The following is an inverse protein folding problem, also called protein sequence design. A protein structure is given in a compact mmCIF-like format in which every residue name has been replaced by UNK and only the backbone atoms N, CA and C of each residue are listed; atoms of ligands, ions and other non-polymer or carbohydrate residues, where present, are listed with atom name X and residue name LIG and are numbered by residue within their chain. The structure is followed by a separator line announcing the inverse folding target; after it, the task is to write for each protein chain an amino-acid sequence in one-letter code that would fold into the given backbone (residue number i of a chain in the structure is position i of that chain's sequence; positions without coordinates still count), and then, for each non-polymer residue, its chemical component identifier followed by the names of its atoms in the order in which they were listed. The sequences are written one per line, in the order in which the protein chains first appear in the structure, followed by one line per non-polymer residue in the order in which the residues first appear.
data_IF_774861639584
#
_entry.id   IF_774861639584
#
_cell.length_a   1.000
_cell.length_b   1.000
_cell.length_c   1.000
_cell.angle_alpha   90.00
_cell.angle_beta   90.00
_cell.angle_gamma   90.00
#
_symmetry.space_group_name_H-M   'P 1'
#
loop_
_entity.id
_entity.type
_entity.pdbx_description
1 polymer ?
#
# COMPACT_ATOMS: atom_id res chain seq x y z
N UNK A 1 -10.89 -7.00 3.00
CA UNK A 1 -10.86 -7.51 1.27
C UNK A 1 -11.76 -8.88 1.10
N UNK A 2 -12.28 -9.57 2.04
CA UNK A 2 -13.71 -10.03 1.53
C UNK A 2 -14.60 -9.35 1.32
N UNK A 3 -14.87 -8.20 1.70
CA UNK A 3 -16.23 -6.93 1.50
C UNK A 3 -15.54 -6.48 -0.30
N UNK A 4 -14.51 -6.25 -0.69
CA UNK A 4 -13.71 -6.29 -2.01
C UNK A 4 -14.23 -7.13 -2.72
N UNK A 5 -13.84 -8.27 -2.64
CA UNK A 5 -13.94 -9.42 -3.42
C UNK A 5 -15.22 -9.36 -3.51
N UNK A 6 -16.41 -9.40 -2.78
CA UNK A 6 -17.83 -9.47 -2.80
C UNK A 6 -18.58 -8.72 -3.86
N UNK A 7 -17.80 -7.54 -3.79
CA UNK A 7 -18.91 -6.10 -4.33
C UNK A 7 -18.53 -6.18 -6.07
N UNK A 8 -17.67 -6.93 -6.42
CA UNK A 8 -17.25 -7.21 -7.62
C UNK A 8 -18.46 -7.99 -8.82
N UNK A 9 -19.59 -7.66 -9.51
CA UNK A 9 -20.35 -7.81 -10.26
C UNK A 9 -20.14 -9.18 -11.19
N UNK A 10 -18.61 -8.83 -11.54
CA UNK A 10 -18.04 -9.87 -12.37
C UNK A 10 -17.71 -11.22 -11.58
N UNK A 11 -18.37 -12.78 -11.75
CA UNK A 11 -17.39 -13.49 -11.22
C UNK A 11 -16.06 -13.90 -11.45
N UNK A 12 -15.87 -13.77 -12.79
CA UNK A 12 -14.09 -14.03 -13.46
C UNK A 12 -13.21 -13.08 -12.37
N UNK A 13 -13.82 -11.78 -12.49
CA UNK A 13 -12.66 -11.06 -11.84
C UNK A 13 -12.84 -11.21 -10.89
N UNK A 14 -13.89 -11.19 -9.98
CA UNK A 14 -13.61 -12.23 -8.26
C UNK A 14 -12.89 -13.00 -7.96
N UNK A 15 -12.77 -13.92 -8.81
CA UNK A 15 -11.45 -15.29 -8.70
C UNK A 15 -10.36 -14.49 -9.04
N UNK A 16 -10.24 -13.63 -10.06
CA UNK A 16 -8.83 -12.99 -10.49
C UNK A 16 -8.14 -12.61 -9.44
N UNK A 17 -8.97 -11.54 -8.91
CA UNK A 17 -8.62 -10.72 -7.69
C UNK A 17 -8.54 -11.64 -5.83
N UNK A 18 -9.16 -12.70 -6.03
CA UNK A 18 -8.91 -13.62 -5.00
C UNK A 18 -7.36 -14.21 -5.19
N UNK A 19 -7.18 -14.67 -6.36
CA UNK A 19 -6.39 -15.34 -6.76
C UNK A 19 -4.88 -14.69 -6.57
N UNK A 20 -4.95 -13.24 -7.30
CA UNK A 20 -4.19 -12.15 -6.86
C UNK A 20 -3.74 -12.02 -5.44
N UNK A 21 -4.96 -11.88 -4.87
CA UNK A 21 -4.41 -11.93 -3.93
C UNK A 21 -3.90 -12.75 -2.64
N UNK A 22 -4.16 -14.37 -3.16
CA UNK A 22 -2.92 -15.35 -2.67
C UNK A 22 -1.61 -15.02 -3.00
N UNK A 23 -1.36 -14.76 -4.06
CA UNK A 23 -0.20 -14.62 -4.93
C UNK A 23 0.69 -13.72 -4.39
N UNK A 24 0.33 -12.58 -4.11
CA UNK A 24 0.82 -11.15 -3.40
C UNK A 24 1.05 -11.31 -2.08
N UNK A 25 0.16 -11.87 -1.65
CA UNK A 25 0.09 -11.67 0.10
C UNK A 25 0.37 -12.96 0.59
N UNK A 26 0.03 -14.37 0.67
CA UNK A 26 0.23 -15.67 1.07
C UNK A 26 1.40 -15.94 0.42
N UNK A 27 1.66 -16.01 -0.81
CA UNK A 27 3.08 -17.02 -2.10
C UNK A 27 3.85 -16.19 -1.75
N UNK A 28 4.04 -14.62 -2.12
CA UNK A 28 4.77 -13.65 -2.55
C UNK A 28 4.97 -12.09 -1.32
N UNK A 29 5.07 -12.44 0.22
CA UNK A 29 4.43 -11.11 0.69
C UNK A 29 5.73 -10.40 0.66
N UNK A 30 5.93 -9.32 0.13
CA UNK A 30 6.72 -7.90 0.40
C UNK A 30 6.19 -7.34 1.53
N UNK A 31 5.26 -6.37 1.93
CA UNK A 31 5.07 -5.51 2.48
C UNK A 31 3.31 -5.93 3.22
N UNK A 32 3.35 -6.24 4.39
CA UNK A 32 1.90 -5.99 4.81
C UNK A 32 0.85 -5.57 4.16
N UNK A 33 -0.20 -6.24 3.89
CA UNK A 33 -1.82 -5.66 3.24
C UNK A 33 -1.22 -5.16 1.33
N UNK A 34 -0.13 -4.72 0.87
CA UNK A 34 0.37 -4.58 -0.02
C UNK A 34 0.94 -5.55 -1.12
N UNK A 35 0.48 -5.86 -2.51
CA UNK A 35 0.38 -6.59 -3.59
C UNK A 35 1.67 -5.92 -4.09
N UNK A 36 2.37 -6.55 -4.73
CA UNK A 36 4.12 -5.49 -5.38
C UNK A 36 4.05 -5.74 -6.65
N UNK A 37 4.21 -4.88 -7.36
CA UNK A 37 3.98 -4.75 -9.24
C UNK A 37 4.30 -5.87 -9.76
N UNK A 38 5.35 -6.57 -9.85
CA UNK A 38 6.17 -7.66 -9.61
C UNK A 38 5.69 -9.05 -9.84
N UNK A 39 4.36 -8.77 -8.75
CA UNK A 39 3.90 -10.41 -8.40
C UNK A 39 2.34 -9.91 -9.45
N UNK A 40 1.64 -8.76 -9.46
CA UNK A 40 1.17 -8.85 -10.71
C UNK A 40 0.98 -8.96 -11.91
N UNK A 41 2.60 -8.58 -12.56
CA UNK A 41 3.33 -8.78 -13.76
C UNK A 41 3.20 -10.57 -13.60
N UNK A 42 3.57 -11.64 -12.73
CA UNK A 42 3.83 -12.97 -12.80
C UNK A 42 2.45 -13.33 -12.77
N UNK A 43 1.47 -12.73 -12.20
CA UNK A 43 -0.10 -13.20 -11.99
C UNK A 43 -0.47 -13.49 -13.25
N UNK A 44 -0.55 -12.04 -14.70
CA UNK A 44 -0.66 -11.91 -15.57
C UNK A 44 0.09 -12.87 -16.54
N UNK A 45 1.23 -13.49 -16.27
CA UNK A 45 1.94 -14.68 -16.59
C UNK A 45 1.47 -16.51 -16.37
N UNK A 46 1.25 -16.26 -15.54
CA UNK A 46 0.40 -17.22 -15.14
C UNK A 46 -0.49 -18.16 -16.14
N UNK A 47 -1.33 -16.80 -16.43
CA UNK A 47 -2.54 -17.01 -17.63
C UNK A 47 -2.14 -17.53 -18.94
N UNK A 48 -0.58 -17.76 -19.11
CA UNK A 48 0.60 -18.52 -20.10
C UNK A 48 1.19 -19.19 -20.04
N UNK A 49 0.52 -20.00 -19.25
CA UNK A 49 1.19 -21.62 -18.66
C UNK A 49 3.02 -21.94 -18.25
N UNK A 50 3.25 -20.49 -17.76
CA UNK A 50 3.86 -20.13 -16.89
C UNK A 50 3.86 -20.97 -15.29
N UNK A 51 4.63 -21.58 -14.95
CA UNK A 51 4.30 -22.19 -13.55
C UNK A 51 5.32 -21.47 -12.56
N UNK A 52 4.82 -20.93 -11.02
CA UNK A 52 5.34 -20.23 -10.66
C UNK A 52 6.31 -21.02 -9.30
N UNK A 53 6.54 -22.01 -9.54
CA UNK A 53 7.38 -22.89 -9.17
C UNK A 53 8.95 -22.67 -8.71
N UNK A 54 9.31 -22.09 -10.16
CA UNK A 54 11.22 -21.43 -9.65
C UNK A 54 11.08 -20.72 -9.18
N UNK A 55 9.83 -19.40 -8.96
CA UNK A 55 10.12 -18.23 -8.16
C UNK A 55 9.50 -18.51 -6.79
N UNK A 56 8.67 -19.21 -6.98
CA UNK A 56 8.63 -19.77 -5.28
C UNK A 56 9.76 -19.92 -4.46
N UNK A 57 10.15 -21.25 -4.98
CA UNK A 57 11.77 -21.60 -5.16
C UNK A 57 12.87 -20.90 -4.80
N UNK A 58 12.92 -19.98 -5.74
CA UNK A 58 13.84 -19.07 -5.38
C UNK A 58 13.79 -17.92 -4.28
N UNK A 59 12.67 -17.62 -4.00
CA UNK A 59 12.41 -16.02 -2.85
C UNK A 59 12.74 -17.03 -1.91
N UNK A 60 12.00 -18.08 -1.42
CA UNK A 60 12.55 -18.95 -0.51
C UNK A 60 13.75 -19.73 0.07
N UNK A 61 14.64 -19.64 -1.12
CA UNK A 61 16.17 -20.26 -0.50
C UNK A 61 16.72 -18.91 -0.55
N UNK A 62 16.35 -17.78 -1.27
CA UNK A 62 17.42 -16.81 -1.18
C UNK A 62 17.06 -16.47 0.52
N UNK A 63 15.59 -16.21 1.09
CA UNK A 63 15.20 -15.73 2.09
C UNK A 63 15.75 -16.26 3.56
N UNK A 64 15.72 -17.39 3.12
CA UNK A 64 16.48 -18.68 4.54
C UNK A 64 17.78 -18.03 4.21
N UNK A 65 18.54 -18.24 3.27
CA UNK A 65 20.09 -17.73 3.14
C UNK A 65 20.90 -16.73 3.48
N UNK A 66 19.24 -15.72 3.48
CA UNK A 66 19.79 -14.10 3.83
C UNK A 66 19.71 -14.35 5.52
N UNK A 67 18.53 -14.93 6.21
CA UNK A 67 18.54 -15.05 7.43
C UNK A 67 19.45 -16.35 8.16
N UNK A 68 19.90 -17.21 7.62
CA UNK A 68 21.23 -18.05 8.27
C UNK A 68 22.62 -16.81 7.90
N UNK A 69 22.77 -15.79 7.26
CA UNK A 69 23.63 -15.03 6.84
C UNK A 69 24.06 -13.79 7.91
N UNK A 70 22.88 -13.55 8.10
CA UNK A 70 22.57 -12.07 9.23
C UNK A 70 22.36 -12.98 10.49
N UNK A 71 22.40 -14.20 10.60
CA UNK A 71 21.88 -14.94 12.18
C UNK A 71 20.39 -14.30 12.58
N UNK A 72 19.97 -13.23 11.91
CA UNK A 72 18.94 -12.17 11.65
C UNK A 72 17.78 -12.03 10.52
N UNK A 73 16.57 -11.57 10.81
CA UNK A 73 15.95 -10.80 10.02
C UNK A 73 14.45 -11.89 9.68
N UNK A 74 13.67 -11.18 8.67
CA UNK A 74 12.27 -11.64 8.19
C UNK A 74 12.47 -12.63 7.08
N UNK A 75 11.86 -13.60 7.34
CA UNK A 75 11.12 -14.69 6.38
C UNK A 75 10.80 -13.87 5.33
N UNK A 76 10.96 -14.03 3.97
CA UNK A 76 10.30 -13.53 2.66
C UNK A 76 9.58 -14.29 2.37
N UNK A 77 8.71 -15.25 1.99
CA UNK A 77 8.18 -16.15 1.14
C UNK A 77 7.13 -16.58 1.95
N UNK A 78 7.03 -17.83 0.99
CA UNK A 78 5.24 -18.38 1.71
C UNK A 78 5.65 -19.13 2.90
N UNK A 79 5.30 -19.12 3.79
CA UNK A 79 5.20 -19.21 5.21
C UNK A 79 4.36 -20.75 5.37
N UNK A 80 3.47 -21.00 4.85
CA UNK A 80 2.54 -21.93 4.44
C UNK A 80 2.97 -23.25 4.09
N UNK A 81 3.81 -22.86 2.90
CA UNK A 81 4.20 -24.29 2.26
C UNK A 81 5.88 -24.50 2.65
N UNK A 82 6.28 -23.39 3.73
CA UNK A 82 7.36 -23.80 4.68
C UNK A 82 7.12 -24.82 5.90
N UNK A 83 6.00 -24.65 6.39
CA UNK A 83 5.19 -24.73 7.11
C UNK A 83 4.89 -26.28 6.78
N UNK A 84 4.31 -26.68 6.00
CA UNK A 84 3.84 -27.65 5.08
C UNK A 84 5.09 -28.66 5.23
N UNK A 85 6.20 -28.04 5.03
CA UNK A 85 7.34 -28.82 4.29
C UNK A 85 7.95 -29.23 5.67
N UNK A 86 7.50 -28.14 6.65
CA UNK A 86 8.51 -28.71 8.22
C UNK A 86 7.68 -29.48 8.91
N UNK A 87 6.42 -29.76 8.89
CA UNK A 87 5.38 -30.73 9.26
C UNK A 87 5.23 -32.05 8.48
N UNK A 88 5.63 -32.18 7.41
CA UNK A 88 6.04 -33.45 6.70
C UNK A 88 7.26 -34.15 6.93
N UNK A 89 8.06 -33.64 7.25
CA UNK A 89 9.52 -33.75 7.37
C UNK A 89 9.66 -34.22 9.06
N UNK A 90 9.74 -33.64 9.70
CA UNK A 90 9.63 -33.80 11.27
C UNK A 90 9.04 -34.54 12.18
N UNK A 91 7.32 -33.87 11.98
CA UNK A 91 6.60 -35.05 12.59
C UNK A 91 5.94 -35.74 12.14
N UNK A 92 6.64 -36.82 12.74
CA UNK A 92 6.57 -38.43 12.86
C UNK A 92 4.77 -38.47 13.08
N UNK A 93 3.63 -38.10 12.47
CA UNK A 93 2.24 -38.11 12.21
C UNK A 93 2.01 -39.56 12.29
N UNK A 94 1.69 -40.27 13.21
CA UNK A 94 1.28 -41.87 12.98
C UNK A 94 0.69 -42.43 11.88
N UNK A 95 1.47 -43.19 10.97
CA UNK A 95 1.23 -43.49 9.60
C UNK A 95 -0.07 -43.49 8.85
N UNK A 96 -1.36 -42.57 9.24
CA UNK A 96 -2.72 -43.00 8.74
C UNK A 96 -2.54 -42.15 7.60
N UNK A 97 -2.45 -43.43 6.59
CA UNK A 97 -2.57 -43.46 5.05
C UNK A 97 -2.42 -42.44 4.68
N UNK A 98 -1.03 -42.94 3.94
CA UNK A 98 -0.41 -42.42 2.22
C UNK A 98 -1.11 -42.07 1.15
N UNK A 99 -1.32 -40.72 1.12
CA UNK A 99 -2.80 -40.26 -0.02
C UNK A 99 -1.87 -39.55 -1.02
N UNK A 100 -1.59 -39.37 -2.58
CA UNK A 100 -1.60 -38.54 -3.22
C UNK A 100 -2.54 -38.09 -3.01
N UNK A 101 -2.41 -36.76 -3.43
CA UNK A 101 -3.38 -35.37 -3.84
C UNK A 101 -4.51 -35.64 -4.71
N UNK A 102 -5.56 -36.25 -4.19
CA UNK A 102 -6.74 -36.41 -4.98
C UNK A 102 -8.14 -35.34 -4.32
N UNK A 103 -9.40 -35.29 -5.07
CA UNK A 103 -10.05 -34.23 -5.14
C UNK A 103 -10.53 -34.88 -3.74
N UNK A 104 -10.49 -35.85 -2.97
CA UNK A 104 -11.08 -35.95 -1.59
C UNK A 104 -10.24 -35.72 -0.51
N UNK A 105 -8.46 -35.35 -0.51
CA UNK A 105 -7.62 -35.52 0.02
C UNK A 105 -6.78 -34.05 -0.34
N UNK A 106 -6.72 -33.37 0.93
CA UNK A 106 -6.10 -32.08 0.64
C UNK A 106 -5.01 -31.80 1.80
N UNK A 107 -3.75 -31.92 1.37
CA UNK A 107 -2.62 -31.88 2.33
C UNK A 107 -2.91 -30.27 3.16
N UNK A 108 -3.32 -29.52 2.49
CA UNK A 108 -3.65 -28.20 2.91
C UNK A 108 -4.44 -28.24 4.20
N UNK A 109 -5.49 -29.07 4.28
CA UNK A 109 -6.66 -28.68 4.77
C UNK A 109 -6.20 -29.99 6.09
N UNK A 110 -5.67 -30.94 5.88
CA UNK A 110 -4.83 -31.69 7.05
C UNK A 110 -3.97 -30.61 7.80
N UNK A 111 -2.96 -29.57 7.30
CA UNK A 111 -1.93 -28.99 8.46
C UNK A 111 -2.64 -27.84 8.49
N UNK A 112 -3.89 -27.45 8.13
CA UNK A 112 -5.02 -26.50 8.86
C UNK A 112 -5.49 -27.32 10.00
N UNK A 113 -5.99 -28.15 9.87
CA UNK A 113 -6.85 -29.57 10.97
C UNK A 113 -5.74 -29.79 12.15
N UNK A 114 -4.37 -29.60 12.09
CA UNK A 114 -3.72 -30.32 12.70
C UNK A 114 -3.18 -29.56 13.99
N UNK A 115 -3.33 -29.97 15.20
CA UNK A 115 -3.10 -29.10 15.84
C UNK A 115 -1.46 -28.48 16.31
N UNK A 116 -1.83 -27.05 15.77
CA UNK A 116 -0.01 -26.18 16.16
C UNK A 116 0.27 -26.51 17.20
N UNK A 117 1.75 -26.50 17.28
CA UNK A 117 2.36 -26.29 18.85
C UNK A 117 3.00 -24.84 18.71
N UNK A 118 1.81 -23.93 18.85
CA UNK A 118 2.14 -22.67 18.96
C UNK A 118 2.76 -22.27 20.45
N UNK A 119 2.82 -22.93 20.80
CA UNK A 119 3.14 -23.15 22.72
C UNK A 119 4.67 -23.12 22.90
N UNK A 120 5.54 -23.54 21.92
CA UNK A 120 6.88 -23.32 22.05
C UNK A 120 7.77 -22.92 21.85
N UNK A 121 8.28 -22.32 22.71
CA UNK A 121 9.35 -21.16 22.76
C UNK A 121 10.58 -21.53 21.91
N UNK A 122 11.31 -20.55 21.60
CA UNK A 122 12.42 -20.06 20.76
C UNK A 122 13.32 -21.32 21.25
N UNK A 123 13.62 -21.32 22.65
CA UNK A 123 15.33 -22.10 23.35
C UNK A 123 14.44 -23.73 23.09
N UNK A 124 13.23 -24.07 23.00
CA UNK A 124 12.44 -25.54 23.18
C UNK A 124 13.06 -25.68 21.27
N UNK A 125 12.34 -24.80 20.99
CA UNK A 125 13.06 -25.27 18.98
C UNK A 125 14.06 -25.42 18.95
N UNK A 126 15.53 -24.28 19.65
CA UNK A 126 16.83 -24.78 19.09
C UNK A 126 16.94 -26.06 20.02
N UNK A 127 16.37 -26.65 20.94
CA UNK A 127 17.28 -27.50 21.43
C UNK A 127 16.61 -28.67 20.92
N UNK A 128 15.31 -28.58 20.16
CA UNK A 128 14.38 -29.64 19.40
C UNK A 128 15.69 -30.03 17.80
N UNK A 129 16.22 -28.97 17.55
CA UNK A 129 17.28 -28.49 16.64
C UNK A 129 18.39 -29.39 16.54
N UNK A 130 19.19 -29.04 17.45
CA UNK A 130 20.48 -29.47 17.91
C UNK A 130 20.27 -30.42 18.08
N UNK A 131 19.20 -31.40 18.88
CA UNK A 131 18.88 -33.12 19.35
C UNK A 131 18.50 -33.69 18.08
N UNK A 132 18.13 -33.39 16.76
CA UNK A 132 17.70 -33.82 16.05
C UNK A 132 18.21 -34.91 15.27
N UNK A 133 17.85 -36.18 15.14
CA UNK A 133 18.59 -37.36 14.67
C UNK A 133 17.95 -37.56 13.03
N UNK A 134 19.10 -38.39 12.26
CA UNK A 134 18.90 -38.84 11.20
C UNK A 134 17.26 -39.80 11.07
N UNK A 135 17.11 -40.18 11.73
CA UNK A 135 16.16 -41.51 12.06
C UNK A 135 14.96 -40.70 12.30
N UNK A 136 15.11 -38.86 13.10
CA UNK A 136 13.73 -38.55 13.18
C UNK A 136 13.16 -37.69 11.89
N UNK A 137 13.94 -37.73 11.19
CA UNK A 137 13.89 -36.99 10.17
C UNK A 137 13.07 -37.49 9.00
N UNK A 138 11.79 -37.92 8.31
CA UNK A 138 11.19 -38.41 7.68
C UNK A 138 11.66 -37.61 6.03
N UNK A 139 12.66 -38.26 5.51
CA UNK A 139 13.46 -37.47 4.17
C UNK A 139 12.28 -37.42 3.13
N UNK A 140 11.68 -38.74 2.69
CA UNK A 140 10.84 -38.53 1.90
C UNK A 140 9.42 -38.18 1.76
N UNK A 141 8.46 -37.11 1.63
CA UNK A 141 7.47 -37.18 1.98
C UNK A 141 6.54 -38.40 0.89
N UNK A 142 5.92 -39.10 1.57
CA UNK A 142 4.78 -39.92 0.95
C UNK A 142 3.96 -39.67 -0.54
N UNK A 143 3.48 -38.30 -0.60
CA UNK A 143 3.14 -37.94 -1.55
C UNK A 143 3.64 -37.55 -3.13
N UNK A 144 5.29 -37.32 -2.80
CA UNK A 144 5.74 -37.16 -3.64
C UNK A 144 6.92 -38.21 -4.32
N UNK A 145 6.35 -38.52 -5.48
CA UNK A 145 7.05 -39.49 -6.22
C UNK A 145 7.47 -39.24 -7.56
N UNK A 146 8.28 -38.32 -7.54
CA UNK A 146 8.80 -37.98 -8.84
C UNK A 146 9.73 -39.22 -9.50
N UNK A 147 9.49 -39.59 -10.85
CA UNK A 147 10.39 -39.95 -11.71
C UNK A 147 11.41 -39.55 -12.04
N UNK A 148 11.61 -38.27 -12.09
CA UNK A 148 13.02 -37.71 -12.95
C UNK A 148 13.36 -36.26 -11.97
N UNK A 149 14.36 -35.87 -11.61
CA UNK A 149 14.77 -34.89 -11.49
C UNK A 149 15.67 -33.60 -12.57
N UNK A 150 15.50 -32.42 -12.79
CA UNK A 150 16.00 -31.83 -13.42
C UNK A 150 16.70 -31.45 -12.36
N UNK A 151 18.18 -31.41 -12.78
CA UNK A 151 19.23 -30.75 -11.99
C UNK A 151 20.72 -30.29 -12.75
N UNK A 152 20.28 -29.74 -13.93
CA UNK A 152 21.51 -29.23 -14.82
C UNK A 152 20.69 -28.70 -15.81
N UNK A 153 21.57 -27.45 -16.06
CA UNK A 153 21.20 -26.46 -17.25
C UNK A 153 22.18 -25.86 -17.78
N UNK A 154 22.64 -26.31 -19.34
CA UNK A 154 23.54 -25.93 -20.39
C UNK A 154 25.16 -25.64 -19.68
N UNK A 155 25.34 -24.43 -19.35
CA UNK A 155 26.83 -24.11 -18.62
C UNK A 155 27.04 -23.96 -17.02
N UNK A 156 25.37 -24.73 -15.96
CA UNK A 156 25.50 -24.44 -14.86
C UNK A 156 25.49 -26.05 -14.39
N UNK A 157 25.81 -26.41 -13.82
CA UNK A 157 26.06 -27.77 -12.93
C UNK A 157 24.95 -28.13 -12.11
N UNK A 158 24.20 -26.85 -11.84
CA UNK A 158 22.91 -26.92 -11.18
C UNK A 158 21.59 -25.99 -12.40
N UNK A 159 20.83 -25.88 -11.21
CA UNK A 159 19.32 -25.18 -11.98
C UNK A 159 19.66 -23.56 -11.51
N UNK A 160 19.45 -22.74 -12.27
CA UNK A 160 19.09 -21.27 -11.91
C UNK A 160 17.81 -20.92 -12.00
N UNK A 161 17.47 -20.87 -10.94
CA UNK A 161 16.11 -20.09 -10.71
C UNK A 161 15.52 -19.03 -10.65
N UNK A 162 14.87 -18.27 -11.61
CA UNK A 162 14.59 -17.19 -11.85
C UNK A 162 13.09 -16.54 -10.67
N UNK A 163 13.52 -15.73 -9.31
CA UNK A 163 12.54 -15.12 -8.51
C UNK A 163 12.05 -13.63 -9.60
N UNK A 164 10.66 -13.92 -8.44
CA UNK A 164 10.52 -12.13 -8.96
C UNK A 164 11.11 -11.24 -8.60
N UNK A 165 12.09 -11.11 -7.65
CA UNK A 165 12.92 -9.95 -7.50
C UNK A 165 14.30 -9.95 -8.06
N UNK A 166 14.75 -11.16 -8.42
CA UNK A 166 15.87 -12.10 -8.82
C UNK A 166 15.85 -13.11 -8.98
N UNK A 167 17.70 -13.60 -9.06
CA UNK A 167 17.73 -14.77 -9.62
C UNK A 167 18.73 -15.84 -8.76
N UNK A 168 18.40 -17.25 -8.62
CA UNK A 168 19.21 -17.87 -7.67
C UNK A 168 19.62 -18.97 -8.04
N UNK A 169 20.50 -20.12 -7.79
CA UNK A 169 21.09 -21.28 -8.22
C UNK A 169 20.25 -22.08 -7.33
N UNK A 170 19.85 -23.45 -7.66
CA UNK A 170 19.72 -24.27 -6.74
C UNK A 170 20.08 -25.71 -7.42
N UNK A 171 20.52 -25.91 -6.51
CA UNK A 171 21.37 -26.96 -6.89
C UNK A 171 20.61 -28.81 -6.23
N UNK A 172 19.60 -29.32 -6.93
CA UNK A 172 18.84 -30.54 -6.92
C UNK A 172 19.58 -31.79 -5.95
N UNK A 173 20.48 -32.01 -6.56
CA UNK A 173 21.59 -33.13 -6.31
C UNK A 173 21.88 -32.53 -4.95
N UNK A 174 21.99 -31.63 -4.11
CA UNK A 174 22.40 -31.67 -2.13
C UNK A 174 20.87 -32.33 -1.77
N UNK A 175 20.03 -32.50 -2.23
CA UNK A 175 19.03 -33.26 -1.49
C UNK A 175 18.50 -33.97 -2.01
N UNK A 176 19.20 -35.32 -2.84
CA UNK A 176 18.70 -36.44 -3.53
C UNK A 176 17.99 -37.50 -2.16
N UNK A 177 18.49 -37.34 -0.64
CA UNK A 177 17.77 -38.28 0.00
C UNK A 177 16.39 -37.80 0.03
N UNK A 178 15.32 -36.39 -0.15
CA UNK A 178 14.23 -36.31 -0.62
C UNK A 178 13.77 -37.37 -1.62
N UNK A 179 14.06 -37.78 -2.11
CA UNK A 179 13.82 -38.58 -3.85
C UNK A 179 13.97 -39.86 -3.20
N UNK A 180 14.35 -40.67 -2.28
CA UNK A 180 14.71 -41.57 -2.11
C UNK A 180 16.33 -42.38 -2.80
N UNK A 181 17.10 -41.37 -3.24
CA UNK A 181 18.45 -41.41 -3.58
C UNK A 181 19.36 -41.58 -3.25
N UNK A 182 20.76 -42.28 -3.29
CA UNK A 182 21.47 -42.18 -2.45
C UNK A 182 22.41 -41.18 -2.99
N UNK A 183 22.64 -40.52 -1.68
CA UNK A 183 23.42 -39.04 -1.15
C UNK A 183 24.80 -39.12 -1.80
N UNK A 184 25.40 -37.92 -2.90
CA UNK A 184 27.04 -38.18 -3.10
C UNK A 184 27.54 -36.59 -3.27
N UNK A 185 28.22 -36.43 -3.20
CA UNK A 185 29.05 -34.69 -3.11
C UNK A 185 28.88 -34.56 -4.37
N UNK A 186 27.81 -33.18 -4.75
CA UNK A 186 27.32 -32.48 -5.83
C UNK A 186 28.58 -31.49 -6.30
N UNK A 187 28.43 -31.06 -7.44
CA UNK A 187 29.05 -30.14 -7.69
C UNK A 187 28.58 -29.15 -7.54
N UNK A 188 29.09 -27.86 -7.07
CA UNK A 188 28.61 -26.78 -6.69
C UNK A 188 28.93 -25.62 -6.70
N UNK A 189 29.93 -25.50 -6.85
CA UNK A 189 31.55 -24.63 -7.82
C UNK A 189 30.83 -23.70 -8.61
N UNK A 190 30.35 -22.10 -8.20
CA UNK A 190 29.73 -21.51 -8.61
C UNK A 190 28.22 -21.13 -8.03
N UNK A 191 27.97 -21.76 -7.64
CA UNK A 191 26.72 -21.37 -7.17
C UNK A 191 25.76 -20.83 -6.64
N UNK A 192 27.18 -20.05 -5.73
CA UNK A 192 26.87 -18.51 -5.09
C UNK A 192 27.20 -17.70 -6.07
N UNK A 193 27.69 -17.72 -7.38
CA UNK A 193 27.87 -16.55 -8.30
C UNK A 193 26.72 -16.39 -8.81
N UNK A 194 25.78 -17.52 -8.91
CA UNK A 194 24.65 -17.55 -9.92
C UNK A 194 23.52 -16.41 -9.08
N UNK A 195 23.67 -15.88 -7.79
CA UNK A 195 22.96 -14.79 -7.29
C UNK A 195 23.36 -13.63 -7.97
N UNK A 196 21.58 -12.76 -8.01
CA UNK A 196 21.92 -11.55 -8.88
C UNK A 196 20.38 -10.90 -9.13
N UNK A 197 20.37 -9.38 -8.62
CA UNK A 197 19.21 -8.91 -8.74
C UNK A 197 18.72 -8.44 -10.14
N UNK A 198 17.42 -7.84 -10.30
CA UNK A 198 17.02 -7.58 -11.77
C UNK A 198 17.54 -5.86 -11.52
N UNK A 199 18.48 -5.49 -10.67
CA UNK A 199 18.95 -4.02 -10.56
C UNK A 199 20.47 -4.17 -10.55
N UNK A 200 20.94 -3.23 -11.38
CA UNK A 200 22.32 -2.76 -11.74
C UNK A 200 22.82 -3.19 -13.00
N UNK A 201 24.02 -2.98 -13.53
CA UNK A 201 24.47 -2.89 -14.92
C UNK A 201 24.71 -4.57 -15.16
N UNK A 202 24.55 -4.94 -16.79
CA UNK A 202 24.45 -6.00 -16.67
C UNK A 202 23.66 -7.26 -16.68
N UNK A 203 22.38 -6.99 -15.59
CA UNK A 203 21.24 -8.38 -15.36
C UNK A 203 20.83 -8.60 -16.23
N UNK A 204 20.60 -7.94 -17.52
CA UNK A 204 19.65 -8.39 -18.74
C UNK A 204 20.57 -9.32 -19.19
N UNK A 205 21.77 -9.61 -19.68
CA UNK A 205 23.03 -10.13 -20.04
C UNK A 205 22.57 -11.20 -19.07
N UNK A 206 22.57 -11.34 -17.62
CA UNK A 206 23.02 -12.68 -17.07
C UNK A 206 21.40 -13.72 -17.61
N UNK A 207 20.17 -12.47 -17.46
CA UNK A 207 18.59 -12.99 -17.78
C UNK A 207 18.93 -13.99 -19.13
N UNK A 208 19.11 -12.79 -19.72
CA UNK A 208 19.50 -13.96 -21.35
C UNK A 208 20.39 -15.44 -21.32
N UNK A 209 21.28 -15.33 -20.74
CA UNK A 209 22.36 -16.60 -20.53
C UNK A 209 21.51 -17.53 -19.26
N UNK A 210 21.11 -17.14 -18.47
CA UNK A 210 20.00 -17.98 -17.52
C UNK A 210 18.50 -18.62 -18.52
N UNK A 211 18.22 -17.71 -19.18
CA UNK A 211 16.73 -18.15 -20.18
C UNK A 211 17.38 -18.85 -21.43
N UNK A 212 18.87 -18.81 -22.05
CA UNK A 212 19.55 -19.52 -22.92
C UNK A 212 19.76 -21.13 -22.51
N UNK A 213 19.79 -20.97 -21.08
CA UNK A 213 20.30 -22.37 -20.65
C UNK A 213 19.17 -23.37 -20.38
N UNK A 214 18.03 -22.42 -19.69
CA UNK A 214 16.46 -23.47 -20.06
C UNK A 214 16.31 -24.03 -21.05
N UNK A 215 16.57 -23.42 -21.99
CA UNK A 215 16.28 -24.35 -23.44
C UNK A 215 17.17 -25.33 -23.37
N UNK A 216 17.86 -25.68 -22.59
CA UNK A 216 18.91 -27.01 -22.64
C UNK A 216 19.26 -27.55 -21.20
N UNK A 217 17.60 -28.35 -20.80
CA UNK A 217 17.76 -28.81 -19.45
C UNK A 217 18.44 -30.53 -19.97
N UNK A 218 18.83 -30.74 -18.63
CA UNK A 218 18.71 -32.46 -18.15
C UNK A 218 18.29 -32.84 -16.67
N UNK A 219 17.74 -33.93 -17.19
CA UNK A 219 16.66 -35.00 -16.28
C UNK A 219 17.31 -35.97 -15.99
N UNK A 220 17.70 -36.67 -14.14
CA UNK A 220 18.10 -37.76 -14.00
C UNK A 220 16.63 -39.05 -14.05
N UNK A 221 16.72 -39.41 -13.99
CA UNK A 221 15.68 -40.79 -13.58
C UNK A 221 15.90 -41.05 -12.00
N UNK A 222 15.64 -40.93 -11.26
CA UNK A 222 15.45 -41.53 -9.80
C UNK A 222 15.60 -43.30 -9.50
N UNK A 223 16.77 -43.42 -9.47
CA UNK A 223 16.94 -44.89 -8.94
C UNK A 223 16.77 -45.06 -7.28
N UNK A 224 15.36 -45.64 -7.13
CA UNK A 224 15.44 -45.85 -5.59
C UNK A 224 16.33 -46.67 -5.37
N UNK A 225 17.54 -46.00 -4.65
CA UNK A 225 18.52 -46.92 -4.00
C UNK A 225 18.01 -47.08 -2.34
N UNK A 226 18.39 -47.70 -1.12
CA UNK A 226 18.28 -47.63 0.11
C UNK A 226 18.98 -46.47 0.44
N UNK A 227 18.55 -46.10 1.42
CA UNK A 227 18.97 -44.13 1.61
C UNK A 227 20.33 -44.59 2.73
N UNK A 228 20.89 -44.97 1.47
CA UNK A 228 22.69 -44.89 2.07
C UNK A 228 23.08 -43.49 1.27
N UNK A 229 23.78 -43.00 2.27
CA UNK A 229 24.58 -41.93 2.11
C UNK A 229 26.50 -42.89 1.97
N UNK A 230 27.06 -42.08 1.29
CA UNK A 230 28.36 -42.38 1.18
C UNK A 230 28.97 -41.77 2.10
N UNK A 231 30.15 -42.52 2.74
CA UNK A 231 31.10 -41.77 3.97
C UNK A 231 31.68 -41.22 3.79
N UNK A 232 32.28 -40.73 1.94
CA UNK A 232 32.62 -39.46 1.89
C UNK A 232 31.32 -38.43 1.73
N UNK A 233 30.52 -38.53 1.46
CA UNK A 233 29.26 -37.64 1.69
C UNK A 233 29.17 -36.96 3.08
N UNK A 234 29.34 -38.38 4.09
CA UNK A 234 29.04 -37.64 5.54
C UNK A 234 30.60 -37.23 5.93
N UNK A 235 31.71 -37.09 5.59
CA UNK A 235 32.33 -36.93 6.04
C UNK A 235 32.60 -35.39 5.00
N UNK A 236 32.54 -34.87 3.55
CA UNK A 236 32.11 -33.36 3.23
C UNK A 236 31.58 -32.83 4.22
N UNK A 237 29.84 -33.26 4.22
CA UNK A 237 28.79 -32.91 4.84
C UNK A 237 29.38 -32.29 6.37
N UNK A 238 29.75 -33.22 7.10
CA UNK A 238 30.72 -32.32 8.27
C UNK A 238 31.81 -31.28 8.44
N UNK A 239 32.29 -31.55 7.25
CA UNK A 239 33.20 -30.45 7.32
C UNK A 239 32.68 -28.63 6.64
N UNK A 240 31.32 -28.94 5.78
CA UNK A 240 30.71 -27.87 5.71
C UNK A 240 29.75 -27.27 6.65
N UNK A 241 29.71 -28.19 7.35
CA UNK A 241 28.58 -27.56 9.10
C UNK A 241 29.81 -26.88 9.71
N UNK A 242 31.02 -27.68 10.16
CA UNK A 242 32.05 -26.99 10.67
C UNK A 242 32.59 -25.47 10.10
N UNK A 243 32.68 -25.10 8.57
CA UNK A 243 32.61 -24.08 8.62
C UNK A 243 31.92 -22.91 8.20
N UNK A 244 30.09 -23.39 8.75
CA UNK A 244 29.14 -22.43 8.51
C UNK A 244 28.62 -22.50 10.12
N UNK A 245 28.73 -23.24 11.13
CA UNK A 245 27.98 -22.72 12.20
C UNK A 245 29.33 -22.11 13.39
N UNK A 246 28.90 -20.81 13.83
CA UNK A 246 29.88 -20.15 15.14
C UNK A 246 29.06 -21.37 16.36
N UNK A 247 30.27 -22.46 16.93
CA UNK A 247 30.68 -22.65 17.85
C UNK A 247 29.56 -23.01 19.00
N UNK A 248 29.47 -23.96 19.41
CA UNK A 248 28.86 -24.72 20.54
C UNK A 248 28.55 -24.31 22.08
N UNK A 249 27.08 -24.69 22.34
CA UNK A 249 27.19 -24.23 24.02
C UNK A 249 26.63 -25.86 24.33
N UNK A 250 27.51 -26.28 25.52
CA UNK A 250 27.66 -27.71 25.63
C UNK A 250 26.63 -28.24 26.57
N UNK A 251 26.08 -29.34 26.46
CA UNK A 251 25.74 -30.09 27.76
C UNK A 251 24.07 -30.16 27.67
N UNK A 252 23.05 -30.64 27.85
CA UNK A 252 22.86 -32.47 28.52
C UNK A 252 22.11 -33.57 27.33
N UNK A 253 22.72 -34.96 27.08
CA UNK A 253 22.03 -35.88 26.50
C UNK A 253 20.81 -36.66 26.75
N UNK A 254 19.43 -35.85 27.01
CA UNK A 254 18.59 -37.12 27.44
C UNK A 254 17.26 -36.91 26.38
N UNK A 255 16.94 -38.20 26.38
CA UNK A 255 15.70 -38.49 25.20
C UNK A 255 14.48 -37.42 25.17
N UNK A 256 13.83 -37.23 24.45
CA UNK A 256 12.69 -36.55 24.54
C UNK A 256 11.38 -36.70 25.25
N UNK A 257 11.34 -37.83 26.14
CA UNK A 257 10.35 -38.42 26.79
C UNK A 257 10.84 -37.60 28.58
N UNK A 258 11.79 -37.18 28.61
CA UNK A 258 11.89 -37.09 29.69
C UNK A 258 11.73 -35.39 30.52
N UNK A 259 11.53 -34.77 29.20
CA UNK A 259 11.44 -33.17 29.33
C UNK A 259 10.18 -33.04 29.11
N UNK A 260 8.97 -33.80 29.76
CA UNK A 260 7.92 -33.76 29.16
C UNK A 260 6.90 -33.49 30.95
N UNK A 261 7.82 -33.46 31.78
CA UNK A 261 7.01 -33.11 32.84
C UNK A 261 7.17 -31.89 33.55
N UNK A 262 6.21 -31.53 34.04
CA UNK A 262 5.53 -30.19 34.36
C UNK A 262 6.26 -29.65 35.95
N UNK A 263 7.12 -28.41 35.57
CA UNK A 263 6.91 -27.70 36.83
C UNK A 263 6.20 -26.69 36.37
N UNK A 264 5.16 -25.82 36.95
CA UNK A 264 3.87 -24.81 36.88
C UNK A 264 5.66 -23.55 38.05
N UNK A 265 6.02 -22.64 37.18
CA UNK A 265 6.40 -21.53 38.21
C UNK A 265 6.69 -20.39 37.50
N UNK A 266 7.27 -20.40 35.78
CA UNK A 266 7.85 -19.06 34.93
C UNK A 266 6.27 -18.72 34.18
N UNK A 267 5.96 -20.03 33.38
CA UNK A 267 4.72 -19.80 32.44
C UNK A 267 3.38 -18.78 33.12
N UNK A 268 3.45 -18.86 34.55
CA UNK A 268 2.09 -17.95 34.93
C UNK A 268 2.36 -16.62 35.38
N UNK A 269 3.86 -16.18 35.13
CA UNK A 269 3.93 -15.34 35.18
C UNK A 269 4.36 -14.67 33.64
N UNK A 270 4.60 -14.65 32.92
CA UNK A 270 4.50 -14.45 31.55
C UNK A 270 3.46 -14.36 31.13
N UNK A 271 2.13 -15.71 31.33
CA UNK A 271 0.82 -15.58 31.30
C UNK A 271 0.22 -13.55 31.60
N UNK A 272 0.27 -13.58 33.23
CA UNK A 272 -0.23 -12.77 33.68
C UNK A 272 0.24 -11.47 33.44
N UNK A 273 1.47 -11.17 32.98
CA UNK A 273 2.31 -10.12 31.87
C UNK A 273 1.73 -9.77 30.35
N UNK A 274 1.45 -11.10 29.73
CA UNK A 274 0.75 -10.87 28.66
C UNK A 274 -0.59 -10.25 28.86
N UNK A 275 -1.03 -10.83 29.64
CA UNK A 275 -2.83 -10.79 29.85
C UNK A 275 -3.00 -9.35 29.89
N UNK A 276 -2.03 -8.70 30.87
CA UNK A 276 -1.55 -7.31 31.28
C UNK A 276 -1.48 -6.06 30.18
N UNK A 277 -0.58 -6.74 29.40
CA UNK A 277 -0.35 -6.04 27.73
C UNK A 277 -1.82 -6.14 26.84
N UNK A 278 -2.28 -6.94 27.12
CA UNK A 278 -3.59 -7.63 26.17
C UNK A 278 -4.39 -6.50 26.55
N UNK A 279 -4.64 -6.09 27.78
CA UNK A 279 -5.67 -5.54 28.41
C UNK A 279 -5.55 -4.03 28.32
N UNK A 280 -3.92 -3.24 28.72
CA UNK A 280 -3.55 -2.27 27.89
C UNK A 280 -3.68 -1.68 26.57
N UNK A 281 -3.51 -2.99 25.62
CA UNK A 281 -3.68 -2.69 24.17
C UNK A 281 -5.20 -2.41 23.81
N UNK A 282 -5.78 -3.29 24.33
CA UNK A 282 -7.50 -3.16 24.57
C UNK A 282 -7.96 -1.68 24.67
N UNK A 283 -7.57 -1.06 26.12
CA UNK A 283 -8.03 0.27 26.24
C UNK A 283 -7.16 0.92 25.22
N UNK A 284 -6.48 1.05 24.48
CA UNK A 284 -5.37 2.21 23.64
C UNK A 284 -6.74 1.93 22.11
N UNK A 285 -7.17 0.50 22.15
CA UNK A 285 -8.14 0.13 20.45
C UNK A 285 -9.06 1.36 20.99
N UNK A 286 -9.91 1.21 22.28
CA UNK A 286 -10.98 1.73 22.63
C UNK A 286 -10.77 3.26 23.05
N UNK A 287 -9.69 3.99 23.11
CA UNK A 287 -9.51 5.49 23.27
C UNK A 287 -9.05 5.61 21.63
N UNK A 288 -8.90 5.02 20.88
CA UNK A 288 -8.52 4.87 19.69
C UNK A 288 -10.04 5.00 18.74
N UNK A 289 -10.99 4.24 18.95
CA UNK A 289 -12.18 4.35 18.47
C UNK A 289 -13.10 5.18 18.93
N UNK A 290 -12.84 5.94 20.06
CA UNK A 290 -13.33 7.12 20.58
C UNK A 290 -13.37 8.65 19.94
N UNK A 291 -11.70 8.53 19.78
CA UNK A 291 -11.03 9.56 18.56
C UNK A 291 -11.97 9.38 17.68
N UNK A 292 -11.57 8.13 16.70
CA UNK A 292 -11.95 8.45 15.24
C UNK A 292 -13.74 8.55 15.11
N UNK A 293 -14.45 8.63 16.10
CA UNK A 293 -15.83 8.64 16.00
C UNK A 293 -16.33 10.56 16.50
N UNK A 294 -15.12 11.01 17.06
CA UNK A 294 -15.03 12.58 16.94
C UNK A 294 -14.31 13.37 15.99
N UNK A 295 -13.62 12.84 15.53
CA UNK A 295 -12.71 13.28 13.86
C UNK A 295 -13.83 13.07 12.89
N UNK A 296 -14.72 12.02 13.46
CA UNK A 296 -16.02 11.61 12.02
C UNK A 296 -17.12 13.14 12.42
N UNK A 297 -17.14 13.41 13.47
CA UNK A 297 -18.43 14.29 13.76
C UNK A 297 -17.79 15.20 13.41
N UNK A 298 -16.31 15.92 13.54
CA UNK A 298 -16.22 17.06 13.01
C UNK A 298 -15.99 17.37 11.61
N UNK A 299 -15.86 16.14 10.81
CA UNK A 299 -15.73 16.40 9.01
C UNK A 299 -17.52 16.43 9.01
N UNK A 300 -18.49 15.94 9.33
CA UNK A 300 -19.87 16.09 8.75
C UNK A 300 -20.34 17.16 9.25
N UNK A 301 -19.89 18.19 10.35
CA UNK A 301 -20.15 19.41 10.74
C UNK A 301 -19.31 20.47 9.87
N UNK A 302 -18.14 20.18 9.42
CA UNK A 302 -17.19 20.70 8.76
C UNK A 302 -18.41 20.87 7.27
N UNK A 303 -18.47 20.20 6.56
CA UNK A 303 -19.37 19.02 5.59
C UNK A 303 -20.82 20.18 5.38
N UNK A 304 -21.32 20.59 6.76
CA UNK A 304 -22.03 20.95 6.51
C UNK A 304 -22.39 22.56 6.67
N UNK A 305 -21.17 23.05 7.47
CA UNK A 305 -21.05 24.28 7.43
C UNK A 305 -20.22 25.14 5.76
N UNK A 306 -20.00 23.79 5.19
CA UNK A 306 -19.72 24.26 4.10
C UNK A 306 -20.87 24.56 2.68
N UNK A 307 -21.83 23.52 3.14
CA UNK A 307 -22.95 23.37 2.22
C UNK A 307 -23.87 24.73 2.66
N UNK A 308 -24.17 25.15 3.76
CA UNK A 308 -24.15 26.05 4.32
C UNK A 308 -23.96 28.03 3.44
N UNK A 309 -22.30 27.87 3.80
CA UNK A 309 -21.87 28.42 2.75
C UNK A 309 -22.15 28.76 1.09
N UNK A 310 -21.94 27.82 0.71
CA UNK A 310 -22.17 27.06 -0.95
C UNK A 310 -23.69 27.94 -1.30
N UNK A 311 -24.79 27.53 -0.13
CA UNK A 311 -25.90 27.69 -0.30
C UNK A 311 -25.90 29.77 -0.47
N UNK A 312 -25.41 30.21 0.47
CA UNK A 312 -25.11 31.97 0.91
C UNK A 312 -24.22 32.42 -0.32
N UNK A 313 -23.95 31.76 -1.06
CA UNK A 313 -23.32 31.78 -1.73
C UNK A 313 -24.14 32.16 -3.28
N UNK A 314 -24.90 31.52 -3.42
CA UNK A 314 -25.49 30.83 -4.31
C UNK A 314 -26.58 31.99 -5.06
N UNK A 315 -27.38 32.31 -2.92
CA UNK A 315 -27.87 33.45 -3.15
C UNK A 315 -28.07 34.84 -3.71
N UNK A 316 -26.38 35.28 -2.88
CA UNK A 316 -25.51 36.40 -3.57
C UNK A 316 -25.57 36.53 -4.40
N UNK A 317 -25.13 35.25 -5.82
CA UNK A 317 -25.07 35.59 -6.85
C UNK A 317 -26.59 35.59 -7.70
N UNK A 318 -27.36 35.19 -7.47
CA UNK A 318 -28.63 35.52 -7.57
C UNK A 318 -29.19 37.11 -7.20
N UNK A 319 -29.10 37.24 -6.40
CA UNK A 319 -29.08 38.84 -5.81
C UNK A 319 -28.43 39.74 -6.39
N UNK A 320 -27.41 39.37 -6.95
CA UNK A 320 -26.42 40.35 -8.10
C UNK A 320 -27.03 40.79 -9.16
N UNK A 321 -27.48 39.13 -9.59
CA UNK A 321 -27.93 39.30 -11.40
C UNK A 321 -29.21 40.13 -11.49
N UNK A 322 -29.89 40.04 -9.75
CA UNK A 322 -31.33 40.70 -9.26
C UNK A 322 -30.88 42.12 -10.04
N UNK A 323 -29.96 42.59 -9.20
CA UNK A 323 -29.29 44.04 -9.43
C UNK A 323 -28.96 44.26 -10.63
N UNK A 324 -28.12 43.44 -11.04
CA UNK A 324 -27.87 43.63 -12.54
C UNK A 324 -28.88 44.24 -13.53
N UNK A 325 -30.51 43.13 -13.14
CA UNK A 325 -30.96 43.27 -14.32
C UNK A 325 -31.90 44.82 -13.79
N UNK A 326 -32.14 45.38 -12.49
CA UNK A 326 -32.50 46.21 -12.17
C UNK A 326 -31.43 47.65 -12.41
N UNK A 327 -30.22 47.61 -12.18
CA UNK A 327 -29.74 48.40 -13.10
C UNK A 327 -29.81 48.67 -14.01
N UNK A 328 -30.24 47.83 -15.58
CA UNK A 328 -29.67 47.64 -16.46
C UNK A 328 -31.42 48.78 -17.09
N UNK A 329 -32.30 48.62 -15.81
CA UNK A 329 -33.84 48.87 -16.22
C UNK A 329 -33.96 50.77 -15.89
N UNK A 330 -33.24 50.72 -15.02
CA UNK A 330 -33.06 52.22 -14.42
C UNK A 330 -31.90 52.91 -15.11
N UNK A 331 -31.26 52.79 -16.05
CA UNK A 331 -30.29 52.74 -16.92
C UNK A 331 -31.12 53.27 -18.43
N UNK A 332 -32.07 52.31 -18.76
CA UNK A 332 -32.93 52.36 -19.85
C UNK A 332 -33.83 53.24 -19.53
N UNK A 333 -34.94 53.75 -18.20
CA UNK A 333 -35.80 54.80 -17.92
C UNK A 333 -35.21 55.92 -17.66
N UNK A 334 -34.14 56.19 -17.50
CA UNK A 334 -33.53 57.72 -17.09
C UNK A 334 -32.86 58.01 -18.66
N UNK A 335 -32.54 57.14 -19.62
CA UNK A 335 -32.50 57.64 -21.05
C UNK A 335 -34.06 58.24 -21.58
N UNK A 336 -34.82 57.37 -21.58
CA UNK A 336 -36.59 57.57 -22.14
C UNK A 336 -37.21 58.50 -21.35
N UNK A 337 -36.72 58.84 -20.39
CA UNK A 337 -37.26 60.02 -19.36
C UNK A 337 -36.74 61.53 -19.64
N UNK A 338 -35.67 61.32 -20.38
CA UNK A 338 -35.40 62.74 -20.95
C UNK A 338 -33.85 63.22 -19.34
N UNK A 339 -34.14 62.26 -18.20
CA UNK A 339 -33.38 62.84 -17.07
C UNK A 339 -31.43 62.40 -17.63
N UNK A 340 -31.35 61.80 -18.85
CA UNK A 340 -29.65 61.62 -19.10
C UNK A 340 -29.40 63.20 -19.58
N UNK A 341 -29.63 64.02 -18.87
CA UNK A 341 -28.66 64.78 -19.31
C UNK A 341 -26.91 65.27 -18.50
N UNK A 342 -25.65 65.03 -19.45
CA UNK A 342 -24.37 64.74 -18.88
C UNK A 342 -24.04 65.85 -17.95
N UNK A 343 -23.47 65.67 -17.29
CA UNK A 343 -22.56 66.89 -16.32
C UNK A 343 -22.60 68.31 -16.83
N UNK A 344 -22.25 67.95 -18.16
CA UNK A 344 -21.59 68.93 -19.27
C UNK A 344 -22.75 69.92 -19.34
N UNK A 345 -23.90 69.23 -19.88
CA UNK A 345 -25.33 69.87 -20.60
C UNK A 345 -26.30 70.39 -19.04
N UNK A 346 -26.06 70.46 -17.77
CA UNK A 346 -25.90 71.12 -16.76
C UNK A 346 -25.33 72.31 -16.50
N UNK A 347 -24.07 71.87 -16.66
CA UNK A 347 -23.18 72.99 -16.58
C UNK A 347 -23.37 73.68 -17.36
N UNK A 348 -23.90 73.97 -19.09
CA UNK A 348 -24.07 74.54 -19.83
C UNK A 348 -26.00 75.56 -19.63
N UNK A 349 -26.54 74.30 -18.95
CA UNK A 349 -27.83 75.62 -18.30
C UNK A 349 -27.55 76.61 -17.88
N UNK A 350 -27.03 75.85 -16.33
CA UNK A 350 -26.45 76.91 -15.09
C UNK A 350 -26.11 78.22 -15.80
N UNK A 351 -25.00 78.20 -16.65
CA UNK A 351 -24.21 79.08 -17.37
C UNK A 351 -25.29 79.93 -17.74
N UNK A 352 -26.06 79.67 -18.40
CA UNK A 352 -27.36 80.09 -19.45
C UNK A 352 -28.60 80.97 -18.58
N UNK A 353 -28.46 80.64 -17.29
CA UNK A 353 -29.22 80.69 -16.21
C UNK A 353 -29.18 82.14 -15.70
N UNK A 354 -27.74 81.54 -15.52
CA UNK A 354 -27.28 83.33 -14.55
C UNK A 354 -26.31 83.62 -15.35
N UNK A 355 -26.38 83.75 -16.58
CA UNK A 355 -26.39 85.15 -17.64
C UNK A 355 -27.66 85.64 -17.58
N UNK A 356 -28.70 85.03 -18.01
CA UNK A 356 -30.60 85.28 -17.26
C UNK A 356 -30.33 86.63 -16.24
N UNK A 357 -30.12 86.05 -15.60
CA UNK A 357 -29.76 86.43 -13.84
C UNK A 357 -29.37 87.46 -14.20
N UNK A 358 -28.26 87.48 -14.23
CA UNK A 358 -27.28 88.77 -14.81
C UNK A 358 -28.06 90.27 -15.22
N UNK A 359 -28.76 89.75 -16.12
CA UNK A 359 -29.80 90.81 -17.02
C UNK A 359 -30.83 90.88 -16.52
N UNK A 360 -31.70 90.35 -15.58
CA UNK A 360 -32.51 90.31 -14.86
C UNK A 360 -31.89 91.71 -14.28
N UNK A 361 -31.30 91.11 -13.14
CA UNK A 361 -30.57 92.26 -12.08
C UNK A 361 -29.76 94.00 -12.86
N UNK A 362 -29.22 93.62 -13.78
CA UNK A 362 -29.27 94.66 -14.88
C UNK A 362 -30.22 95.65 -14.60
N UNK A 363 -31.56 95.32 -15.31
CA UNK A 363 -32.62 96.13 -16.00
C UNK A 363 -33.70 96.53 -14.36
N UNK A 364 -33.73 95.74 -13.72
CA UNK A 364 -33.51 95.63 -12.04
C UNK A 364 -33.08 96.97 -11.43
N UNK A 365 -31.88 97.21 -11.53
CA UNK A 365 -31.10 98.07 -11.36
C UNK A 365 -31.35 100.01 -12.04
N UNK A 366 -31.35 99.28 -13.48
CA UNK A 366 -31.97 100.24 -14.56
C UNK A 366 -33.34 101.12 -13.69
N UNK A 367 -34.46 100.13 -13.92
CA UNK A 367 -35.53 100.39 -12.77
C UNK A 367 -35.51 101.30 -11.69
N UNK A 368 -34.44 101.05 -11.20
CA UNK A 368 -34.61 101.16 -9.38
C UNK A 368 -33.61 102.74 -9.32
N UNK A 369 -33.05 102.65 -10.66
CA UNK A 369 -31.80 104.03 -10.73
C UNK A 369 -33.06 105.16 -11.54
N UNK A 370 -34.29 104.73 -12.03
CA UNK A 370 -35.42 105.85 -12.86
C UNK A 370 -36.16 106.12 -11.82
N UNK A 371 -36.63 105.08 -10.39
CA UNK A 371 -37.75 105.28 -9.66
C UNK A 371 -36.66 106.23 -8.87
N UNK A 372 -35.15 106.44 -8.65
CA UNK A 372 -34.95 107.25 -7.59
C UNK A 372 -35.11 108.57 -8.11
N UNK A 373 -34.48 108.78 -9.53
CA UNK A 373 -34.81 109.88 -10.55
C UNK A 373 -36.09 110.80 -10.45
N UNK A 374 -37.28 109.67 -10.84
CA UNK A 374 -38.61 110.14 -11.03
C UNK A 374 -38.76 110.76 -9.05
N UNK A 375 -38.23 110.07 -8.46
CA UNK A 375 -38.43 110.39 -6.35
C UNK A 375 -37.88 111.79 -6.48
N UNK A 376 -36.76 112.25 -7.14
CA UNK A 376 -35.85 113.38 -7.62
C UNK A 376 -36.42 114.82 -7.84
N UNK A 377 -37.23 114.10 -8.95
CA UNK A 377 -37.87 115.02 -9.55
C UNK A 377 -39.10 115.65 -8.91
N UNK A 378 -39.95 114.53 -8.49
CA UNK A 378 -40.80 114.68 -7.29
C UNK A 378 -40.56 115.45 -6.31
N UNK A 379 -39.81 115.45 -5.86
CA UNK A 379 -39.44 116.31 -4.48
C UNK A 379 -39.29 117.52 -4.81
N UNK A 380 -38.71 117.89 -6.05
CA UNK A 380 -38.10 119.15 -6.62
C UNK A 380 -39.45 119.93 -6.96
N UNK A 381 -40.09 119.04 -7.87
CA UNK A 381 -41.60 119.63 -8.13
C UNK A 381 -42.54 120.05 -6.87
N UNK A 382 -42.70 119.34 -5.82
CA UNK A 382 -42.86 119.50 -4.59
C UNK A 382 -42.24 120.29 -4.19
N UNK A 383 -41.05 121.35 -3.90
CA UNK A 383 -40.35 122.26 -3.06
C UNK A 383 -40.88 123.59 -4.50
N UNK A 384 -41.05 123.05 -5.29
CA UNK A 384 -41.17 124.44 -6.52
C UNK A 384 -42.96 124.65 -6.04
N UNK A 385 -43.29 124.07 -6.10
CA UNK A 385 -45.17 123.98 -5.58
C UNK A 385 -45.15 124.91 -4.17
N UNK A 386 -44.14 124.85 -2.99
CA UNK A 386 -43.82 125.44 -1.78
C UNK A 386 -43.86 126.70 -2.02
N UNK A 387 -42.79 127.19 -2.86
CA UNK A 387 -41.70 128.15 -3.05
C UNK A 387 -42.89 129.33 -3.77
N UNK A 388 -44.18 128.25 -4.39
CA UNK A 388 -44.91 129.25 -5.32
C UNK A 388 -46.39 129.97 -4.42
N UNK A 389 -46.20 129.30 -3.15
CA UNK A 389 -47.50 129.80 -2.12
C UNK A 389 -46.66 130.73 -0.66
N UNK A 390 -45.32 130.91 -0.98
CA UNK A 390 -44.98 132.08 0.09
C UNK A 390 -44.89 133.30 -0.63
#
# INVERSE_FOLDING_TARGET
MQDLILAHLDVKKRVDVFALSIYGLVIFPKALGHIDEAVSDLFDRLNKEVTPIPAILAETFKSLSVCRRAGEGRFIGCNQLLLAWFHSHFWKVEKVSYRVFSENYSLLKELVATPRRDDVSEEKWMAIFQNLQEEDVEWRTPWMIPNEILYWCRDFDWVPLFGIWRAVGYAPLLVLRQYRSGQFIPVTQGLAQCEFSYKGDNYKKKVREISNAWNQTRRMKILAVNLMMTPKYSWWWGKMINDNILMSIQEDVRPIEEHLQVTSSESEIIKQDFEKRSSELGKKIEQLEEVKIRLGLDVDTCKLEAEKLRRGKNKAEEDLDSLKIDYKKLRLSMRTTGLGKTLEQWRQEIKEENIKAGQWENKFQDTRAREVFLKRSLLECQNEKVGLRA
#
